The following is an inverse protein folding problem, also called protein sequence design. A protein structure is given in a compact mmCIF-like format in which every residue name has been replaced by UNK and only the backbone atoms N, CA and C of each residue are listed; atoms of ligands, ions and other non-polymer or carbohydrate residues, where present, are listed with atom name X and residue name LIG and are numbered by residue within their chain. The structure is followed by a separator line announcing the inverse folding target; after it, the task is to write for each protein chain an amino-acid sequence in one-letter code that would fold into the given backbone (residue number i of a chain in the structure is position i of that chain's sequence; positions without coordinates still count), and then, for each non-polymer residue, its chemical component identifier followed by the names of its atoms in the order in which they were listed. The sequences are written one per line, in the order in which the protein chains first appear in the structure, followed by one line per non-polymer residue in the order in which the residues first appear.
data_IF_933149231290
#
_entry.id   IF_933149231290
#
_cell.length_a   1.000
_cell.length_b   1.000
_cell.length_c   1.000
_cell.angle_alpha   90.00
_cell.angle_beta   90.00
_cell.angle_gamma   90.00
#
_symmetry.space_group_name_H-M   'P 1'
#
loop_
_entity.id
_entity.type
_entity.pdbx_description
1 polymer ?
#
# COMPACT_ATOMS: atom_id res chain seq x y z
N UNK A 1 27.00 -13.86 12.60
CA UNK A 1 27.83 -12.59 11.32
C UNK A 1 26.87 -12.20 11.06
N UNK A 2 26.57 -10.92 11.37
CA UNK A 2 25.49 -9.87 11.49
C UNK A 2 24.49 -9.43 10.22
N UNK A 3 23.63 -9.57 9.29
CA UNK A 3 23.34 -8.44 8.22
C UNK A 3 21.94 -8.50 8.46
N UNK A 4 21.46 -7.46 9.35
CA UNK A 4 20.64 -6.68 9.21
C UNK A 4 20.68 -6.64 7.82
N UNK A 5 20.51 -6.88 6.63
CA UNK A 5 20.11 -5.90 5.41
C UNK A 5 19.06 -5.40 5.62
N UNK A 6 18.93 -4.23 6.43
CA UNK A 6 18.18 -2.85 6.51
C UNK A 6 17.72 -2.43 5.70
N UNK A 7 16.15 -2.93 4.77
CA UNK A 7 16.16 -2.00 3.81
C UNK A 7 15.58 -0.69 4.49
N UNK A 8 16.66 0.24 4.47
CA UNK A 8 16.43 1.32 4.27
C UNK A 8 15.72 2.49 3.20
N UNK A 9 14.76 1.81 2.70
CA UNK A 9 14.19 2.84 1.59
C UNK A 9 12.75 3.84 2.32
N UNK A 10 13.34 4.54 3.28
CA UNK A 10 12.43 5.46 3.87
C UNK A 10 13.06 7.07 3.55
N UNK A 11 11.60 7.69 3.39
CA UNK A 11 10.57 7.56 2.97
C UNK A 11 9.91 6.50 1.61
N UNK A 12 9.07 5.93 2.57
CA UNK A 12 8.82 5.09 1.15
C UNK A 12 7.54 5.67 0.37
N UNK A 13 7.50 5.36 -1.31
CA UNK A 13 7.21 6.37 -2.20
C UNK A 13 5.30 5.50 -2.09
N UNK A 14 4.58 6.48 -1.89
CA UNK A 14 3.44 6.58 -1.60
C UNK A 14 2.10 7.43 -2.30
N UNK A 15 1.67 6.50 -2.81
CA UNK A 15 0.14 6.79 -3.70
C UNK A 15 -0.83 7.24 -3.52
N UNK A 16 -1.40 8.22 -3.18
CA UNK A 16 -2.83 8.02 -2.53
C UNK A 16 -3.90 8.51 -4.03
N UNK A 17 -4.77 7.57 -4.15
CA UNK A 17 -5.87 7.92 -5.47
C UNK A 17 -6.92 8.76 -4.84
N UNK A 18 -7.39 10.03 -5.59
CA UNK A 18 -8.26 10.68 -4.90
C UNK A 18 -9.26 11.33 -5.95
N UNK A 19 -10.22 11.39 -6.01
CA UNK A 19 -10.81 11.95 -6.77
C UNK A 19 -11.07 13.61 -6.64
N UNK A 20 -10.92 14.82 -7.74
CA UNK A 20 -10.80 15.97 -7.69
C UNK A 20 -12.76 16.50 -6.88
N UNK A 21 -13.44 15.94 -7.22
CA UNK A 21 -15.02 16.01 -6.92
C UNK A 21 -14.81 15.51 -5.00
N UNK A 22 -13.57 15.38 -4.54
CA UNK A 22 -14.12 14.75 -3.20
C UNK A 22 -12.76 15.40 -2.18
N UNK A 23 -12.78 17.02 -2.08
CA UNK A 23 -11.82 17.53 -1.02
C UNK A 23 -11.68 17.36 -0.02
N UNK A 24 -12.57 16.75 0.58
CA UNK A 24 -12.78 17.04 1.94
C UNK A 24 -12.03 15.43 2.06
N UNK A 25 -11.91 14.14 1.32
CA UNK A 25 -11.46 13.16 1.48
C UNK A 25 -9.73 13.15 1.48
N UNK A 26 -9.62 14.23 0.25
CA UNK A 26 -8.03 14.46 0.26
C UNK A 26 -7.10 14.86 1.83
N UNK A 27 -7.90 15.94 2.09
CA UNK A 27 -7.85 16.78 3.53
C UNK A 27 -7.58 15.79 4.45
N UNK A 28 -9.05 14.47 4.44
CA UNK A 28 -8.89 13.68 5.45
C UNK A 28 -7.60 12.76 5.45
N UNK A 29 -7.10 12.33 4.59
CA UNK A 29 -6.78 11.39 4.07
C UNK A 29 -4.53 12.02 4.22
N UNK A 30 -4.84 13.17 3.69
CA UNK A 30 -3.38 13.79 4.11
C UNK A 30 -3.22 14.44 5.46
N UNK A 31 -4.21 14.34 6.41
CA UNK A 31 -4.06 14.53 7.66
C UNK A 31 -3.61 12.97 8.90
N UNK A 32 -4.31 12.04 7.62
CA UNK A 32 -3.68 10.66 8.28
C UNK A 32 -1.74 10.36 8.51
N UNK A 33 -1.70 10.49 7.32
CA UNK A 33 -0.27 10.45 6.79
C UNK A 33 0.95 11.72 7.46
N UNK A 34 -0.18 13.04 8.05
CA UNK A 34 0.59 14.10 8.95
C UNK A 34 1.57 13.99 10.12
N UNK A 35 2.94 13.50 9.94
CA UNK A 35 4.05 13.51 11.08
C UNK A 35 4.21 12.33 10.99
N UNK A 36 4.16 11.75 9.79
CA UNK A 36 4.24 9.85 9.41
C UNK A 36 5.89 10.21 8.57
N UNK A 37 6.75 10.31 9.17
CA UNK A 37 7.96 10.17 8.28
C UNK A 37 8.41 8.79 7.39
N UNK A 38 8.12 7.97 7.78
CA UNK A 38 8.25 7.26 6.66
C UNK A 38 7.37 6.81 5.62
N UNK A 39 6.65 7.62 5.04
CA UNK A 39 5.92 7.82 3.57
C UNK A 39 6.16 9.07 3.18
N UNK A 40 6.75 9.19 1.75
CA UNK A 40 6.39 9.94 0.96
C UNK A 40 5.53 9.98 0.20
N UNK A 41 4.29 11.00 0.68
CA UNK A 41 3.13 11.20 -0.34
C UNK A 41 2.66 12.07 -1.23
N UNK A 42 2.28 11.10 -2.25
CA UNK A 42 1.98 11.60 -3.42
C UNK A 42 0.74 11.51 -4.14
N UNK A 43 -0.03 12.88 -4.05
CA UNK A 43 -1.78 12.19 -4.07
C UNK A 43 -1.57 12.33 -5.86
N UNK A 44 -2.37 11.28 -6.01
CA UNK A 44 -2.62 11.06 -7.95
C UNK A 44 -4.21 11.98 -7.80
N UNK A 45 -4.39 12.08 -9.23
CA UNK A 45 -6.18 13.01 -9.34
C UNK A 45 -6.43 11.08 -10.20
N UNK A 46 -7.29 10.73 -9.37
CA UNK A 46 -8.21 9.70 -10.21
C UNK A 46 -8.42 9.74 -11.39
N UNK A 47 -8.69 8.38 -12.29
CA UNK A 47 -9.53 9.13 -13.35
C UNK A 47 -11.22 8.45 -12.95
N UNK A 48 -11.90 9.34 -13.23
CA UNK A 48 -13.34 8.74 -13.47
C UNK A 48 -13.56 8.27 -14.59
N UNK A 49 -14.50 7.42 -14.37
CA UNK A 49 -15.47 6.72 -15.23
C UNK A 49 -16.57 6.02 -14.83
N UNK A 50 -17.78 5.66 -15.33
CA UNK A 50 -18.63 5.42 -15.19
C UNK A 50 -19.34 4.18 -13.88
N UNK A 51 -17.75 3.30 -14.22
CA UNK A 51 -17.56 2.28 -13.33
C UNK A 51 -16.80 2.72 -12.39
N UNK A 52 -16.61 2.90 -11.08
CA UNK A 52 -15.60 3.24 -10.32
C UNK A 52 -14.40 2.05 -10.34
N UNK A 53 -14.57 0.53 -10.60
CA UNK A 53 -13.46 -0.23 -10.21
C UNK A 53 -12.75 0.22 -11.22
N UNK A 54 -13.38 0.01 -12.49
CA UNK A 54 -12.31 0.44 -13.94
C UNK A 54 -11.49 1.95 -13.52
N UNK A 55 -12.17 3.05 -13.17
CA UNK A 55 -11.59 4.30 -13.14
C UNK A 55 -10.30 3.90 -12.40
N UNK A 56 -10.17 3.48 -11.09
CA UNK A 56 -9.20 3.13 -9.55
C UNK A 56 -8.03 1.97 -10.60
N UNK A 57 -8.70 1.15 -11.23
CA UNK A 57 -7.28 0.20 -12.12
C UNK A 57 -6.69 1.30 -13.04
N UNK A 58 -7.44 1.81 -14.23
CA UNK A 58 -6.66 2.59 -14.92
C UNK A 58 -6.20 3.68 -13.91
N UNK A 59 -6.08 3.99 -12.55
CA UNK A 59 -5.41 4.87 -12.24
C UNK A 59 -3.94 4.36 -11.36
N UNK A 60 -4.62 3.37 -10.51
CA UNK A 60 -3.47 2.06 -10.34
C UNK A 60 -2.62 2.00 -11.68
N UNK A 61 -3.20 1.50 -12.75
CA UNK A 61 -1.79 1.37 -14.42
C UNK A 61 -0.77 2.62 -14.34
N UNK A 62 -1.76 3.80 -14.31
CA UNK A 62 -1.11 5.13 -14.50
C UNK A 62 0.36 5.17 -13.72
N UNK A 63 -0.17 4.73 -12.31
CA UNK A 63 0.72 5.12 -11.44
C UNK A 63 1.86 4.43 -11.66
N UNK A 64 1.55 3.06 -11.75
CA UNK A 64 2.76 2.10 -11.99
C UNK A 64 3.83 2.42 -12.96
N UNK A 65 3.17 3.19 -14.27
CA UNK A 65 3.59 3.97 -15.20
C UNK A 65 4.40 5.09 -15.08
N UNK A 66 4.11 5.89 -13.83
CA UNK A 66 5.45 6.93 -13.37
C UNK A 66 6.49 6.76 -12.75
N UNK A 67 5.90 4.90 -12.26
CA UNK A 67 7.05 4.70 -11.33
C UNK A 67 8.90 4.65 -11.97
N UNK A 68 9.77 5.26 -11.00
CA UNK A 68 10.76 4.68 -11.93
C UNK A 68 11.33 3.45 -11.52
N UNK A 69 11.69 2.51 -12.77
CA UNK A 69 11.83 1.29 -12.78
C UNK A 69 12.89 0.50 -11.66
N UNK A 70 13.65 1.69 -11.14
CA UNK A 70 14.65 1.27 -9.81
C UNK A 70 13.93 1.17 -8.48
N UNK A 71 12.68 1.47 -8.64
CA UNK A 71 12.00 1.76 -7.41
C UNK A 71 11.25 -0.03 -7.14
N UNK A 72 11.81 -0.60 -5.80
CA UNK A 72 11.86 -1.86 -5.52
C UNK A 72 10.31 -2.35 -5.19
N UNK A 73 9.75 -1.43 -4.92
CA UNK A 73 8.37 -1.12 -4.12
C UNK A 73 7.43 -0.16 -3.99
N UNK A 74 6.17 0.00 -3.85
CA UNK A 74 5.67 1.50 -3.86
C UNK A 74 4.67 1.31 -2.75
N UNK A 75 3.74 2.16 -2.30
CA UNK A 75 2.45 1.62 -1.58
C UNK A 75 1.01 2.63 -2.38
N UNK A 76 0.39 2.13 -2.75
CA UNK A 76 -0.87 2.43 -3.27
C UNK A 76 -2.02 2.93 -2.36
N UNK A 77 -2.94 3.71 -1.82
CA UNK A 77 -4.16 3.25 -1.22
C UNK A 77 -5.28 4.72 -1.84
N UNK A 78 -6.64 4.44 -1.03
CA UNK A 78 -7.59 5.22 -1.97
C UNK A 78 -7.36 6.70 -0.37
N UNK A 79 -7.95 7.33 -0.61
CA UNK A 79 -8.49 8.95 -0.43
C UNK A 79 -9.45 8.70 0.95
N UNK A 80 -9.84 7.77 0.85
CA UNK A 80 -10.66 6.81 2.79
C UNK A 80 -9.83 6.23 3.83
N UNK A 81 -8.44 6.10 3.04
CA UNK A 81 -7.18 4.70 4.19
C UNK A 81 -7.19 5.79 5.20
N UNK A 82 -7.31 5.10 6.43
CA UNK A 82 -7.36 5.35 7.83
C UNK A 82 -6.45 4.79 8.55
N UNK A 83 -5.21 5.19 9.09
CA UNK A 83 -4.67 4.56 10.43
C UNK A 83 -5.47 3.71 11.37
N UNK A 84 -5.68 2.73 11.86
CA UNK A 84 -6.29 1.37 13.29
C UNK A 84 -4.94 2.10 14.58
N UNK A 85 -5.34 2.16 15.55
CA UNK A 85 -4.55 2.18 16.79
C UNK A 85 -3.87 0.80 17.12
N UNK A 86 -4.33 -0.32 15.73
CA UNK A 86 -2.82 -1.15 15.72
C UNK A 86 -1.91 -0.40 14.84
N UNK A 87 -2.15 0.37 14.03
CA UNK A 87 -1.06 0.60 13.16
C UNK A 87 0.55 0.50 13.89
N UNK A 88 1.64 0.30 13.02
CA UNK A 88 3.01 0.53 13.74
C UNK A 88 4.34 0.34 12.34
N UNK A 89 4.58 1.21 12.07
CA UNK A 89 5.77 1.49 11.22
C UNK A 89 6.43 0.03 11.53
N UNK A 90 7.13 -0.25 12.62
CA UNK A 90 7.51 -1.51 12.73
C UNK A 90 6.68 -2.78 11.94
N UNK A 91 5.57 -2.82 12.40
CA UNK A 91 4.74 -3.93 11.74
C UNK A 91 4.41 -4.14 10.10
N UNK A 92 4.45 -2.42 9.53
CA UNK A 92 4.53 -2.41 8.15
C UNK A 92 5.74 -2.59 7.21
N UNK A 93 7.15 -2.52 7.91
CA UNK A 93 8.08 -2.80 7.39
C UNK A 93 8.65 -4.07 7.59
N UNK A 94 8.29 -4.78 8.54
CA UNK A 94 8.62 -6.39 8.93
C UNK A 94 7.52 -7.04 7.95
N UNK A 95 6.06 -6.78 7.46
CA UNK A 95 5.16 -6.89 6.68
C UNK A 95 5.82 -6.75 5.02
N UNK A 96 6.25 -5.91 4.55
CA UNK A 96 7.19 -5.54 3.85
C UNK A 96 8.36 -6.73 2.94
N UNK A 97 9.32 -6.81 4.33
CA UNK A 97 10.65 -7.15 3.99
C UNK A 97 10.50 -8.83 4.09
N UNK A 98 9.15 -9.49 4.42
CA UNK A 98 8.77 -10.62 4.56
C UNK A 98 8.33 -11.05 3.03
N UNK A 99 7.17 -9.71 3.02
CA UNK A 99 7.17 -9.96 0.80
C UNK A 99 8.09 -10.25 0.43
N UNK A 100 9.25 -9.26 0.56
CA UNK A 100 10.34 -9.33 -0.34
C UNK A 100 11.07 -10.67 -0.26
N UNK A 101 11.05 -11.36 0.99
CA UNK A 101 11.85 -12.31 1.10
C UNK A 101 11.20 -13.66 0.37
N UNK A 102 9.74 -13.33 0.40
CA UNK A 102 8.54 -14.46 0.01
C UNK A 102 8.61 -14.14 -1.70
N UNK A 103 9.18 -13.25 -2.24
CA UNK A 103 9.21 -13.21 -3.79
C UNK A 103 7.70 -12.58 -4.20
N UNK A 104 7.04 -11.66 -3.23
CA UNK A 104 5.91 -11.34 -3.58
C UNK A 104 5.09 -10.49 -4.65
N UNK A 105 4.90 -10.34 -5.60
CA UNK A 105 4.24 -9.58 -6.52
C UNK A 105 3.69 -7.75 -5.88
N UNK A 106 2.82 -8.77 -4.89
CA UNK A 106 1.67 -7.99 -4.36
C UNK A 106 1.34 -7.97 -2.87
N UNK A 107 1.19 -7.05 -2.25
CA UNK A 107 1.33 -7.29 -0.66
C UNK A 107 0.06 -6.06 -0.54
N UNK A 108 -1.34 -7.01 0.12
CA UNK A 108 -2.49 -6.01 0.52
C UNK A 108 -2.71 -5.92 1.61
N UNK A 109 -2.67 -4.53 2.31
CA UNK A 109 -3.45 -4.15 3.50
C UNK A 109 -4.82 -4.29 3.14
N UNK A 110 -5.89 -4.36 4.33
CA UNK A 110 -6.81 -3.49 4.88
C UNK A 110 -8.04 -4.80 4.18
N UNK A 111 -7.75 -5.79 3.36
CA UNK A 111 -8.78 -6.95 2.89
C UNK A 111 -10.47 -6.90 3.37
N UNK A 112 -11.08 -6.70 2.65
CA UNK A 112 -12.31 -6.43 3.38
C UNK A 112 -13.29 -8.08 2.93
N UNK A 113 -12.84 -8.88 2.06
CA UNK A 113 -13.05 -9.79 1.92
C UNK A 113 -11.86 -10.76 0.77
N UNK A 114 -12.05 -11.72 1.31
CA UNK A 114 -11.60 -13.09 0.87
C UNK A 114 -12.21 -14.32 0.82
N UNK A 115 -11.49 -15.60 0.10
CA UNK A 115 -11.94 -16.90 0.25
C UNK A 115 -11.25 -17.77 0.90
N UNK A 116 -9.98 -18.22 0.10
CA UNK A 116 -8.86 -18.70 0.47
C UNK A 116 -7.91 -18.55 0.72
N UNK A 117 -7.04 -18.29 1.98
CA UNK A 117 -5.92 -17.43 2.59
C UNK A 117 -5.16 -18.76 3.15
N UNK A 118 -4.05 -19.07 3.06
CA UNK A 118 -3.07 -19.56 3.82
C UNK A 118 -2.02 -19.30 4.52
N UNK A 119 -1.90 -19.15 5.79
CA UNK A 119 -1.06 -18.56 7.03
C UNK A 119 0.25 -19.27 6.90
N UNK A 120 0.97 -18.23 6.00
CA UNK A 120 2.76 -18.60 5.44
C UNK A 120 3.43 -18.00 6.51
N UNK A 121 3.77 -16.91 7.14
CA UNK A 121 4.34 -16.56 8.52
C UNK A 121 3.14 -15.99 9.68
N UNK A 122 4.03 -15.24 11.01
CA UNK A 122 3.28 -14.38 11.87
C UNK A 122 2.87 -13.50 11.21
N UNK A 123 1.40 -13.17 11.09
CA UNK A 123 0.55 -11.78 10.83
C UNK A 123 0.35 -11.74 9.16
N UNK A 124 1.04 -13.07 8.45
CA UNK A 124 1.13 -12.91 7.08
C UNK A 124 0.32 -14.18 6.39
N UNK A 125 -0.58 -14.27 5.80
CA UNK A 125 -1.46 -14.73 4.79
C UNK A 125 -1.14 -15.04 3.33
N UNK A 126 -0.59 -15.87 2.74
CA UNK A 126 -1.18 -15.81 0.92
C UNK A 126 -1.88 -16.56 0.32
N UNK A 127 -2.62 -15.93 -0.87
CA UNK A 127 -3.44 -16.26 -1.28
C UNK A 127 -2.98 -17.69 -2.40
N UNK A 128 -3.54 -18.62 -2.90
CA UNK A 128 -3.59 -19.68 -3.44
C UNK A 128 -2.94 -18.86 -4.98
N UNK A 129 -3.56 -17.37 -5.41
CA UNK A 129 -2.93 -17.04 -6.40
C UNK A 129 -1.56 -16.06 -5.79
N UNK A 130 -0.52 -16.33 -5.57
CA UNK A 130 0.94 -14.70 -5.96
C UNK A 130 0.38 -13.85 -4.62
N UNK A 131 -0.73 -13.66 -4.07
CA UNK A 131 -0.75 -12.59 -3.03
C UNK A 131 -0.71 -13.15 -1.78
N UNK A 132 -0.10 -11.39 -0.90
CA UNK A 132 0.11 -11.60 0.56
C UNK A 132 -1.11 -10.73 0.93
N UNK A 133 -1.67 -11.04 1.98
CA UNK A 133 -2.34 -10.16 2.43
C UNK A 133 -2.23 -9.74 4.36
N UNK A 134 -2.45 -8.61 5.00
CA UNK A 134 -2.05 -8.08 6.44
C UNK A 134 -3.33 -7.45 6.40
N UNK A 135 -3.42 -8.37 7.86
CA UNK A 135 -4.65 -7.59 9.05
C UNK A 135 -3.83 -6.78 9.67
N UNK A 136 -4.59 -5.26 10.06
CA UNK A 136 -4.70 -4.66 11.27
C UNK A 136 -5.84 -3.59 11.39
#
# INVERSE_FOLDING_TARGET
MTLKNTINHLPIPTYIINLVKRPQRKKNVLKEFSGRNEFDVHVIQAIEDSFGARGLWRTICKIIELVPPEAEYIIICEDDHKFTNAYSEEALLDSIEKAISHKCDILLGGVSWHADSVQVDENLFAHIICFLVFFF
#
